data_IF_115947833176
#
_entry.id   IF_115947833176
#
_cell.length_a   1.000
_cell.length_b   1.000
_cell.length_c   1.000
_cell.angle_alpha   90.00
_cell.angle_beta   90.00
_cell.angle_gamma   90.00
#
_symmetry.space_group_name_H-M   'P 1'
#
loop_
_entity.id
_entity.type
_entity.pdbx_description
1 polymer ?
#
# COMPACT_ATOMS: atom_id res chain seq x y z
N UNK A 1 4.13 23.25 11.51
CA UNK A 1 4.90 22.35 12.78
C UNK A 1 5.34 23.16 13.32
N UNK A 2 5.02 23.24 14.76
CA UNK A 2 5.08 24.15 15.60
C UNK A 2 6.77 23.49 16.33
N UNK A 3 7.35 24.36 16.91
CA UNK A 3 8.77 24.56 17.48
C UNK A 3 8.81 23.06 18.22
N UNK A 4 8.00 22.52 19.07
CA UNK A 4 7.67 21.05 19.91
C UNK A 4 7.92 19.91 18.81
N UNK A 5 6.99 19.99 18.16
CA UNK A 5 7.08 18.86 16.85
C UNK A 5 8.06 18.58 15.86
N UNK A 6 9.00 19.89 15.64
CA UNK A 6 10.35 19.97 15.03
C UNK A 6 11.05 19.38 16.21
N UNK A 7 11.62 19.31 17.34
CA UNK A 7 12.13 19.42 18.41
C UNK A 7 12.12 17.76 18.65
N UNK A 8 10.72 16.99 18.56
CA UNK A 8 10.66 15.83 18.84
C UNK A 8 11.00 15.26 17.69
N UNK A 9 10.63 14.99 16.30
CA UNK A 9 11.14 14.94 15.27
C UNK A 9 12.86 15.02 15.05
N UNK A 10 13.71 15.62 15.49
CA UNK A 10 15.02 15.88 16.13
C UNK A 10 15.12 14.64 16.58
N UNK A 11 14.86 14.84 17.77
CA UNK A 11 15.20 14.00 18.99
C UNK A 11 14.90 12.27 18.40
N UNK A 12 13.74 11.87 17.27
CA UNK A 12 13.43 10.58 17.23
C UNK A 12 14.82 10.36 15.99
N UNK A 13 15.08 11.26 15.29
CA UNK A 13 16.62 10.93 14.07
C UNK A 13 17.87 10.40 14.78
N UNK A 14 17.50 11.41 16.32
CA UNK A 14 18.96 11.15 16.82
C UNK A 14 18.46 9.49 17.81
N UNK A 15 17.60 8.71 17.49
CA UNK A 15 17.11 7.82 18.27
C UNK A 15 16.79 8.12 19.54
N UNK A 16 16.33 9.25 20.18
CA UNK A 16 16.27 9.75 21.33
C UNK A 16 14.96 9.36 21.72
N UNK A 17 14.23 8.65 22.50
CA UNK A 17 12.83 8.32 22.84
C UNK A 17 12.85 8.97 24.19
N UNK A 18 10.88 9.56 23.93
CA UNK A 18 10.67 10.52 24.96
C UNK A 18 9.44 9.11 25.64
N UNK A 19 9.09 9.22 26.77
CA UNK A 19 7.64 9.04 27.21
C UNK A 19 7.12 9.54 28.18
N UNK A 20 6.24 8.93 28.72
CA UNK A 20 5.13 9.75 29.81
C UNK A 20 5.05 8.13 30.90
N UNK A 21 5.43 8.41 31.94
CA UNK A 21 5.29 7.79 33.03
C UNK A 21 4.21 7.95 34.51
N UNK A 22 3.92 7.55 34.67
CA UNK A 22 1.65 7.80 35.13
C UNK A 22 2.28 6.73 36.81
N UNK A 23 2.89 7.68 37.43
CA UNK A 23 2.87 6.64 38.72
C UNK A 23 1.37 6.85 39.67
N UNK A 24 0.78 7.37 39.63
CA UNK A 24 -1.05 7.60 40.10
C UNK A 24 -1.86 8.22 38.94
N UNK A 25 -3.13 8.18 39.14
CA UNK A 25 -3.79 8.76 38.29
C UNK A 25 -4.42 10.47 38.68
N UNK A 26 -3.62 11.05 39.64
CA UNK A 26 -4.11 12.14 40.16
C UNK A 26 -2.55 12.85 39.98
N UNK A 27 -1.26 12.39 39.80
CA UNK A 27 -0.58 13.44 39.72
C UNK A 27 0.21 13.41 38.60
N UNK A 28 0.98 14.74 38.35
CA UNK A 28 1.30 15.10 36.79
C UNK A 28 2.65 13.80 36.62
N UNK A 29 2.19 13.41 35.04
CA UNK A 29 2.90 12.48 34.47
C UNK A 29 4.65 12.96 34.72
N UNK A 30 5.64 12.29 34.51
CA UNK A 30 6.83 12.33 34.51
C UNK A 30 8.02 11.84 33.45
N UNK A 31 8.31 13.29 32.65
CA UNK A 31 8.61 12.73 31.27
C UNK A 31 10.38 12.08 31.54
N UNK A 32 10.02 11.00 30.80
CA UNK A 32 11.53 10.27 30.36
C UNK A 32 11.63 10.38 29.39
N UNK A 33 13.02 9.77 29.53
CA UNK A 33 13.74 9.79 28.08
C UNK A 33 14.89 8.19 28.48
N UNK A 34 14.98 7.96 26.72
CA UNK A 34 16.43 6.90 26.26
C UNK A 34 16.88 7.23 25.02
N UNK A 35 18.15 7.43 25.66
CA UNK A 35 18.77 8.24 24.96
C UNK A 35 20.32 6.83 24.01
N UNK A 36 20.39 7.18 22.91
CA UNK A 36 22.04 5.84 22.51
C UNK A 36 23.21 7.37 23.66
N UNK A 37 24.17 6.28 23.62
CA UNK A 37 25.50 6.92 24.27
C UNK A 37 26.14 8.08 23.43
N UNK A 38 25.82 9.20 24.41
CA UNK A 38 26.70 10.54 23.94
C UNK A 38 25.81 11.21 22.92
N UNK A 39 24.40 10.68 22.46
CA UNK A 39 23.14 11.13 22.05
C UNK A 39 22.67 12.59 22.80
N UNK A 40 22.29 12.43 24.19
CA UNK A 40 22.16 13.46 25.13
C UNK A 40 22.60 14.11 25.43
N UNK A 41 23.33 15.67 24.36
CA UNK A 41 24.73 16.44 24.80
C UNK A 41 23.87 17.47 25.83
N UNK A 42 25.06 18.18 26.13
CA UNK A 42 24.51 19.47 27.07
C UNK A 42 23.17 20.20 26.72
N UNK A 43 23.74 20.50 25.33
CA UNK A 43 21.89 21.81 24.52
C UNK A 43 21.21 21.24 24.32
N UNK A 44 21.21 19.71 24.41
CA UNK A 44 19.99 18.85 24.23
C UNK A 44 18.92 18.66 25.28
N UNK A 45 20.03 18.59 26.74
CA UNK A 45 18.86 18.81 27.95
C UNK A 45 18.73 19.80 28.26
N UNK A 46 19.38 20.97 27.38
CA UNK A 46 18.45 22.44 27.97
C UNK A 46 17.79 22.73 27.38
N UNK A 47 17.20 22.20 26.22
CA UNK A 47 15.97 22.84 25.32
C UNK A 47 15.10 21.16 25.65
N UNK A 48 15.11 20.17 26.01
CA UNK A 48 13.99 19.65 26.77
C UNK A 48 13.59 19.75 28.27
N UNK A 49 14.63 20.54 28.89
CA UNK A 49 14.31 21.41 30.07
C UNK A 49 13.47 22.73 30.28
N UNK A 50 13.79 23.71 28.84
CA UNK A 50 12.91 24.54 28.83
C UNK A 50 11.97 24.47 28.12
N UNK A 51 11.56 23.30 27.57
CA UNK A 51 10.64 22.78 26.55
C UNK A 51 9.68 21.71 27.39
N UNK A 52 9.89 21.60 28.55
CA UNK A 52 9.59 20.04 29.66
C UNK A 52 8.07 20.12 29.37
N UNK A 53 7.10 21.25 29.93
CA UNK A 53 5.98 21.41 30.10
C UNK A 53 5.30 20.90 28.73
N UNK A 54 5.96 21.99 27.76
CA UNK A 54 5.07 21.57 26.66
C UNK A 54 4.97 20.27 25.67
N UNK A 55 6.24 19.90 26.12
CA UNK A 55 6.68 18.11 25.50
C UNK A 55 5.56 17.25 26.48
N UNK A 56 5.43 17.91 27.67
CA UNK A 56 4.52 16.85 28.46
C UNK A 56 3.17 16.86 27.88
N UNK A 57 2.35 18.14 28.06
CA UNK A 57 1.70 18.40 27.00
C UNK A 57 0.74 17.84 26.00
N UNK A 58 2.18 18.01 24.72
CA UNK A 58 1.90 17.38 23.75
C UNK A 58 2.08 15.76 23.52
N UNK A 59 2.86 15.02 24.32
CA UNK A 59 2.80 14.02 24.60
C UNK A 59 1.56 13.44 25.01
N UNK A 60 0.83 13.98 26.20
CA UNK A 60 -0.49 14.12 27.32
C UNK A 60 -1.21 13.66 25.84
N UNK A 61 -1.19 14.83 24.73
CA UNK A 61 -2.43 15.19 23.44
C UNK A 61 -2.25 13.44 23.23
N UNK A 62 -0.93 13.03 22.28
CA UNK A 62 -0.92 12.15 22.00
C UNK A 62 -1.15 10.53 22.32
N UNK A 63 -1.15 10.29 23.32
CA UNK A 63 -1.58 9.49 24.65
C UNK A 63 -2.89 9.39 24.36
N UNK A 64 -3.58 10.65 24.35
CA UNK A 64 -4.91 10.93 24.14
C UNK A 64 -5.39 10.06 22.81
N UNK A 65 -4.59 10.42 21.75
CA UNK A 65 -5.00 10.48 20.30
C UNK A 65 -5.05 8.88 20.37
N UNK A 66 -3.80 8.10 20.80
CA UNK A 66 -3.59 6.72 21.24
C UNK A 66 -4.73 5.90 21.75
N UNK A 67 -5.28 6.41 23.02
CA UNK A 67 -6.14 5.93 23.73
C UNK A 67 -7.59 6.87 23.20
N UNK A 68 -7.37 6.99 22.39
CA UNK A 68 -8.63 7.52 22.07
C UNK A 68 -9.15 6.32 21.35
N UNK A 69 -10.70 5.51 21.81
CA UNK A 69 -10.92 4.05 21.39
C UNK A 69 -11.15 4.09 19.85
N UNK A 70 -10.19 4.06 18.43
CA UNK A 70 -10.32 3.98 17.33
C UNK A 70 -11.27 2.87 17.51
N UNK A 71 -12.73 3.37 16.98
CA UNK A 71 -13.90 2.29 17.28
C UNK A 71 -13.37 1.29 16.37
N UNK A 72 -14.14 0.07 17.09
CA UNK A 72 -13.68 -1.18 16.33
C UNK A 72 -14.22 -1.48 14.93
N UNK A 73 -13.25 -1.51 14.06
CA UNK A 73 -13.86 -1.71 12.53
C UNK A 73 -14.60 -2.85 12.61
N UNK A 74 -15.62 -2.80 12.17
CA UNK A 74 -17.09 -4.11 12.72
C UNK A 74 -17.15 -4.63 10.60
N UNK A 75 -17.68 -5.74 11.01
CA UNK A 75 -18.09 -6.14 9.53
C UNK A 75 -19.03 -5.51 9.23
N UNK A 76 -19.02 -4.61 7.71
CA UNK A 76 -19.80 -3.81 6.92
C UNK A 76 -20.75 -5.13 6.48
N UNK A 77 -22.52 -4.49 6.44
CA UNK A 77 -23.28 -5.18 5.96
C UNK A 77 -22.99 -5.73 3.79
N UNK A 78 -23.06 -6.92 3.59
CA UNK A 78 -22.78 -7.29 2.46
C UNK A 78 -23.69 -6.59 1.32
N UNK A 79 -25.11 -5.74 1.60
CA UNK A 79 -25.93 -5.08 1.00
C UNK A 79 -25.66 -3.58 1.39
N UNK A 80 -25.59 -2.96 -0.01
CA UNK A 80 -25.44 -1.70 -0.30
C UNK A 80 -24.58 -1.16 -0.69
N UNK A 81 -24.49 0.50 -0.73
CA UNK A 81 -23.13 1.20 -1.98
C UNK A 81 -22.17 1.42 -0.53
N UNK A 82 -20.97 0.91 -1.07
CA UNK A 82 -19.76 0.78 -0.32
C UNK A 82 -19.36 2.28 -0.84
N UNK A 83 -19.27 2.93 0.09
CA UNK A 83 -18.30 4.87 0.41
C UNK A 83 -16.65 4.03 -0.20
N UNK A 84 -16.08 4.90 -1.17
CA UNK A 84 -14.82 5.26 -0.65
C UNK A 84 -13.72 5.16 -0.09
N UNK A 85 -12.71 4.73 0.11
CA UNK A 85 -11.87 5.48 1.41
C UNK A 85 -11.35 6.56 0.81
N UNK A 86 -11.09 7.45 1.84
CA UNK A 86 -10.18 8.65 1.60
C UNK A 86 -9.32 8.61 0.46
N UNK A 87 -8.26 8.02 0.59
CA UNK A 87 -7.23 7.63 -0.50
C UNK A 87 -8.08 7.01 -1.84
N UNK A 88 -9.11 6.75 -1.76
CA UNK A 88 -9.34 5.91 -3.26
C UNK A 88 -10.37 6.70 -3.81
N UNK A 89 -11.07 8.06 -2.87
CA UNK A 89 -11.51 9.20 -3.56
C UNK A 89 -11.01 10.16 -3.83
N UNK A 90 -9.63 10.38 -3.51
CA UNK A 90 -8.59 11.38 -4.39
C UNK A 90 -8.04 10.38 -5.63
N UNK A 91 -7.80 9.34 -5.41
CA UNK A 91 -7.65 8.36 -7.21
C UNK A 91 -8.26 8.49 -8.26
N UNK A 92 -9.92 8.22 -7.44
CA UNK A 92 -11.21 8.63 -8.25
C UNK A 92 -11.19 10.00 -8.70
N UNK A 93 -11.00 11.03 -7.99
CA UNK A 93 -10.74 12.77 -8.51
C UNK A 93 -10.01 12.79 -9.38
N UNK A 94 -8.42 12.07 -9.04
CA UNK A 94 -7.61 12.49 -10.01
C UNK A 94 -8.09 11.59 -11.25
N UNK A 95 -8.62 10.65 -11.59
CA UNK A 95 -8.71 9.78 -12.76
C UNK A 95 -9.84 10.36 -13.29
N UNK A 96 -10.98 10.99 -12.89
CA UNK A 96 -11.97 11.89 -13.61
C UNK A 96 -11.27 13.31 -13.93
N UNK A 97 -10.46 13.42 -13.38
CA UNK A 97 -9.73 14.82 -14.50
C UNK A 97 -8.86 14.45 -15.24
N UNK A 98 -8.33 13.35 -15.40
CA UNK A 98 -7.57 13.51 -16.20
C UNK A 98 -7.83 11.79 -16.99
N UNK A 99 -8.83 11.76 -17.82
CA UNK A 99 -9.49 9.96 -17.93
C UNK A 99 -7.96 9.60 -18.82
N UNK A 100 -7.75 8.19 -18.84
CA UNK A 100 -6.48 7.45 -19.19
C UNK A 100 -5.03 8.03 -18.93
N UNK A 101 -4.99 8.77 -17.43
CA UNK A 101 -3.79 9.00 -16.74
C UNK A 101 -2.94 7.38 -16.55
N UNK A 102 -1.97 7.16 -16.54
CA UNK A 102 -1.85 5.60 -16.44
C UNK A 102 -0.55 6.00 -15.30
N UNK A 103 -0.12 7.24 -14.50
CA UNK A 103 0.71 7.63 -13.65
C UNK A 103 0.09 6.77 -12.30
N UNK A 104 -0.59 5.88 -11.75
CA UNK A 104 -1.30 5.70 -10.78
C UNK A 104 -1.10 3.65 -11.56
N UNK A 105 -0.39 3.44 -12.34
CA UNK A 105 -0.25 1.46 -12.78
C UNK A 105 1.09 1.55 -11.72
N UNK A 106 0.79 0.51 -11.19
CA UNK A 106 1.87 -0.36 -10.19
C UNK A 106 1.83 -1.33 -11.10
N UNK A 107 3.27 -2.01 -12.11
CA UNK A 107 3.84 -2.76 -12.17
C UNK A 107 5.23 -3.51 -11.50
N UNK A 108 4.51 -4.89 -11.34
CA UNK A 108 5.72 -5.83 -10.80
C UNK A 108 6.06 -6.92 -11.67
N UNK A 109 7.13 -7.00 -11.93
CA UNK A 109 7.59 -7.94 -12.43
C UNK A 109 8.60 -8.52 -11.73
N UNK A 110 8.02 -10.50 -11.66
CA UNK A 110 8.65 -11.37 -10.98
C UNK A 110 9.09 -12.42 -11.73
N UNK A 111 10.60 -12.53 -11.58
CA UNK A 111 11.39 -13.62 -11.91
C UNK A 111 10.71 -14.84 -11.49
N UNK A 112 10.64 -15.66 -12.43
CA UNK A 112 10.15 -17.61 -11.96
C UNK A 112 11.21 -18.42 -12.25
N UNK A 113 11.78 -19.13 -11.52
CA UNK A 113 12.94 -20.02 -12.29
C UNK A 113 12.30 -21.46 -11.83
N UNK A 114 13.00 -22.21 -12.51
CA UNK A 114 12.13 -23.48 -13.09
C UNK A 114 10.67 -23.78 -13.42
N UNK A 115 10.63 -25.62 -13.75
CA UNK A 115 9.42 -25.86 -14.63
C UNK A 115 8.02 -24.93 -13.71
N UNK A 116 7.67 -23.79 -14.81
CA UNK A 116 6.09 -23.37 -13.95
C UNK A 116 4.95 -24.06 -14.93
N UNK A 117 3.70 -24.01 -14.41
CA UNK A 117 2.35 -24.60 -14.65
C UNK A 117 1.94 -23.63 -14.88
N UNK A 118 1.41 -22.66 -15.34
CA UNK A 118 0.85 -21.81 -15.72
C UNK A 118 -0.63 -21.68 -15.53
N UNK A 119 -1.39 -23.40 -15.68
CA UNK A 119 -2.80 -23.53 -14.87
C UNK A 119 -2.74 -23.09 -13.77
N UNK A 120 -1.79 -23.90 -12.56
CA UNK A 120 -2.19 -23.96 -11.51
C UNK A 120 -1.61 -22.35 -11.00
N UNK A 121 -0.92 -21.20 -11.93
CA UNK A 121 -0.56 -20.59 -11.17
C UNK A 121 -2.01 -19.48 -11.67
N UNK A 122 -2.84 -19.51 -13.09
CA UNK A 122 -3.64 -18.90 -13.02
C UNK A 122 -5.12 -19.09 -12.27
N UNK A 123 -4.99 -20.55 -11.91
CA UNK A 123 -5.91 -20.61 -10.17
C UNK A 123 -5.51 -20.26 -9.19
N UNK A 124 -4.26 -20.12 -8.88
CA UNK A 124 -3.63 -19.55 -7.46
C UNK A 124 -4.06 -18.42 -7.49
N UNK A 125 -3.79 -17.16 -8.82
CA UNK A 125 -4.38 -16.21 -9.17
C UNK A 125 -6.02 -16.17 -8.65
N UNK A 126 -6.71 -16.45 -9.64
CA UNK A 126 -8.08 -16.23 -9.15
C UNK A 126 -8.70 -16.93 -7.79
N UNK A 127 -7.94 -17.54 -6.75
CA UNK A 127 -8.21 -17.70 -5.69
C UNK A 127 -7.94 -16.68 -4.28
N UNK A 128 -7.05 -15.95 -4.88
CA UNK A 128 -6.66 -14.74 -4.22
C UNK A 128 -7.55 -13.81 -4.61
N UNK A 129 -8.08 -13.51 -5.86
CA UNK A 129 -9.23 -13.04 -6.51
C UNK A 129 -10.07 -12.78 -5.80
N UNK A 130 -10.82 -14.55 -5.84
CA UNK A 130 -11.80 -14.95 -4.84
C UNK A 130 -11.47 -13.95 -3.43
N UNK A 131 -10.54 -14.01 -2.76
CA UNK A 131 -10.62 -14.47 -1.65
C UNK A 131 -10.55 -12.63 -1.17
N UNK A 132 -10.02 -11.66 -1.86
CA UNK A 132 -10.18 -10.31 -1.53
C UNK A 132 -10.45 -9.78 -2.74
N UNK A 133 -11.89 -9.27 -1.77
CA UNK A 133 -13.04 -8.67 -2.35
C UNK A 133 -12.26 -6.95 -3.36
N UNK A 134 -11.26 -6.37 -3.15
CA UNK A 134 -11.36 -5.18 -3.67
C UNK A 134 -10.35 -5.42 -4.92
N UNK A 135 -9.54 -6.70 -5.15
CA UNK A 135 -8.68 -7.37 -6.42
C UNK A 135 -10.31 -7.53 -7.52
N UNK A 136 -11.89 -7.25 -7.18
CA UNK A 136 -13.06 -7.35 -7.93
C UNK A 136 -13.93 -6.29 -7.63
N UNK A 137 -13.35 -4.89 -7.44
CA UNK A 137 -14.01 -3.82 -7.26
C UNK A 137 -13.87 -2.94 -8.34
N UNK A 138 -14.80 -2.42 -8.77
CA UNK A 138 -14.81 -1.16 -9.93
C UNK A 138 -15.64 -0.01 -9.06
N UNK A 139 -14.68 1.09 -9.51
CA UNK A 139 -15.38 2.64 -8.81
C UNK A 139 -16.59 3.46 -10.13
N UNK A 140 -17.53 4.12 -9.21
CA UNK A 140 -18.68 4.60 -9.78
C UNK A 140 -19.66 5.29 -9.35
N UNK A 141 -20.10 6.74 -10.19
CA UNK A 141 -20.78 7.65 -9.60
C UNK A 141 -22.40 7.07 -9.37
N UNK A 142 -23.21 7.12 -8.40
CA UNK A 142 -24.35 7.00 -8.78
C UNK A 142 -24.99 7.89 -7.32
N UNK A 143 -25.96 8.81 -8.25
CA UNK A 143 -26.49 9.87 -7.85
C UNK A 143 -25.41 11.20 -6.98
N UNK A 144 -24.48 11.41 -7.83
CA UNK A 144 -23.55 12.10 -7.80
C UNK A 144 -22.58 11.64 -6.72
N UNK A 145 -22.57 10.12 -5.95
CA UNK A 145 -21.63 9.99 -5.10
C UNK A 145 -20.66 8.99 -5.68
N UNK A 146 -19.36 9.01 -5.61
CA UNK A 146 -18.31 7.68 -5.75
C UNK A 146 -18.74 6.82 -4.85
N UNK A 147 -19.00 5.50 -5.50
CA UNK A 147 -19.61 4.26 -4.47
C UNK A 147 -18.39 2.95 -5.20
N UNK A 148 -17.79 1.71 -3.92
CA UNK A 148 -17.38 0.31 -5.00
C UNK A 148 -18.71 0.05 -5.22
N UNK A 149 -17.96 -0.72 -6.29
CA UNK A 149 -19.50 -2.21 -6.79
C UNK A 149 -18.20 -3.27 -6.68
N UNK A 150 -18.58 -4.37 -5.71
CA UNK A 150 -17.69 -5.76 -5.41
C UNK A 150 -18.41 -6.57 -6.40
N UNK A 151 -17.70 -7.10 -7.38
CA UNK A 151 -18.53 -8.10 -8.79
C UNK A 151 -18.74 -9.54 -7.70
N UNK A 152 -19.20 -10.53 -7.16
CA UNK A 152 -19.01 -11.61 -6.71
C UNK A 152 -18.49 -12.73 -7.31
N UNK A 153 -18.06 -12.22 -8.22
CA UNK A 153 -17.34 -13.28 -8.62
C UNK A 153 -16.77 -12.94 -9.91
N UNK A 154 -14.74 -13.38 -9.93
CA UNK A 154 -13.99 -12.52 -10.90
C UNK A 154 -13.26 -13.28 -11.38
N UNK A 155 -13.34 -13.72 -12.81
CA UNK A 155 -12.20 -14.79 -13.27
C UNK A 155 -11.00 -14.02 -14.14
N UNK A 156 -9.99 -13.70 -13.57
CA UNK A 156 -8.51 -13.17 -14.38
C UNK A 156 -8.00 -14.24 -15.25
N UNK A 157 -7.77 -13.79 -16.91
CA UNK A 157 -7.38 -14.42 -17.75
C UNK A 157 -5.74 -14.54 -17.35
N UNK A 158 -5.25 -15.34 -17.69
CA UNK A 158 -3.56 -14.99 -17.44
C UNK A 158 -2.96 -15.20 -18.85
N UNK A 159 -2.77 -14.06 -19.14
CA UNK A 159 -2.00 -13.97 -21.25
C UNK A 159 -0.47 -14.57 -20.91
N UNK A 160 -0.19 -15.34 -21.58
CA UNK A 160 0.91 -16.33 -21.93
C UNK A 160 1.94 -15.74 -23.16
N UNK A 161 2.55 -15.33 -23.14
CA UNK A 161 3.80 -14.88 -24.46
C UNK A 161 5.26 -15.42 -24.21
N UNK A 162 4.79 -15.99 -25.55
CA UNK A 162 6.17 -16.72 -25.75
C UNK A 162 7.17 -16.17 -26.51
N UNK A 163 8.68 -16.09 -25.68
CA UNK A 163 9.74 -15.27 -26.47
C UNK A 163 10.65 -16.28 -26.12
N UNK A 164 10.73 -17.68 -26.19
CA UNK A 164 11.92 -18.98 -25.91
C UNK A 164 12.59 -18.97 -27.43
N UNK A 165 11.70 -19.19 -28.64
CA UNK A 165 12.41 -18.94 -30.14
C UNK A 165 13.42 -17.33 -29.96
N UNK A 166 13.29 -16.66 -28.84
CA UNK A 166 13.85 -15.34 -29.60
C UNK A 166 15.28 -15.28 -29.35
N UNK A 167 16.58 -14.68 -29.72
CA UNK A 167 18.07 -14.81 -29.26
C UNK A 167 17.87 -13.79 -27.92
N UNK A 168 18.45 -14.00 -26.96
CA UNK A 168 18.66 -13.77 -25.72
C UNK A 168 18.62 -11.95 -25.41
N UNK A 169 19.09 -10.89 -26.49
CA UNK A 169 18.89 -9.75 -26.50
C UNK A 169 17.85 -9.34 -27.04
N UNK A 170 16.82 -9.79 -28.12
CA UNK A 170 15.57 -9.81 -28.04
C UNK A 170 14.58 -10.19 -26.64
N UNK A 171 14.61 -10.98 -26.36
CA UNK A 171 14.06 -11.52 -25.35
C UNK A 171 14.30 -10.52 -24.44
N UNK A 172 15.24 -9.66 -23.85
CA UNK A 172 15.23 -8.35 -23.38
C UNK A 172 14.70 -7.14 -23.67
N UNK A 173 14.81 -7.09 -24.33
CA UNK A 173 13.94 -5.78 -25.44
C UNK A 173 12.42 -6.00 -25.33
N UNK A 174 12.03 -7.13 -25.74
CA UNK A 174 10.82 -7.56 -25.86
C UNK A 174 10.18 -7.21 -24.27
N UNK A 175 10.88 -7.81 -23.19
CA UNK A 175 10.74 -7.73 -22.01
C UNK A 175 10.14 -6.33 -21.50
N UNK A 176 11.28 -5.69 -21.91
CA UNK A 176 11.12 -4.17 -21.17
C UNK A 176 10.10 -3.53 -22.08
N UNK A 177 10.08 -3.21 -23.23
CA UNK A 177 8.60 -3.17 -24.37
C UNK A 177 7.25 -3.89 -23.18
N UNK A 178 6.99 -4.93 -23.15
CA UNK A 178 5.76 -5.43 -22.91
C UNK A 178 5.81 -4.54 -20.81
N UNK A 179 6.85 -4.83 -20.23
CA UNK A 179 6.62 -3.64 -18.90
C UNK A 179 6.39 -2.35 -19.37
N UNK A 180 6.84 -1.97 -20.00
CA UNK A 180 6.54 -0.38 -20.23
C UNK A 180 5.16 -0.61 -20.71
N UNK A 181 4.51 -0.93 -21.95
CA UNK A 181 3.28 -1.45 -22.60
C UNK A 181 2.34 -1.38 -21.19
N UNK A 182 2.07 -2.35 -20.05
CA UNK A 182 1.85 -2.49 -19.16
C UNK A 182 1.62 -1.16 -18.30
N UNK A 183 2.78 -0.33 -18.04
CA UNK A 183 2.57 0.73 -17.45
C UNK A 183 1.93 2.21 -17.96
N UNK A 184 1.87 1.59 -19.41
CA UNK A 184 0.90 2.65 -20.35
C UNK A 184 -0.50 2.36 -20.50
N UNK A 185 -1.16 0.96 -20.00
CA UNK A 185 -2.23 0.35 -19.92
C UNK A 185 -3.11 2.01 -19.31
N UNK A 186 -4.27 1.82 -20.04
CA UNK A 186 -5.49 3.03 -19.70
C UNK A 186 -6.47 2.17 -18.57
N UNK A 187 -6.33 2.20 -17.26
CA UNK A 187 -7.42 1.71 -16.51
C UNK A 187 -9.07 2.11 -16.78
N UNK A 188 -9.83 1.70 -16.96
CA UNK A 188 -10.93 2.05 -16.76
C UNK A 188 -11.44 1.87 -15.05
N UNK A 189 -11.54 2.58 -14.69
CA UNK A 189 -11.71 2.16 -12.97
C UNK A 189 -13.01 1.95 -12.53
N UNK A 190 -14.05 1.75 -13.61
CA UNK A 190 -15.70 1.88 -14.02
C UNK A 190 -16.17 0.40 -14.42
N UNK A 191 -15.59 -0.11 -15.03
CA UNK A 191 -15.93 -1.29 -16.20
C UNK A 191 -15.37 -2.59 -16.22
N UNK A 192 -13.97 -2.68 -15.86
CA UNK A 192 -12.58 -3.41 -15.85
C UNK A 192 -12.26 -3.54 -14.79
N UNK A 193 -11.56 -5.32 -15.07
CA UNK A 193 -10.91 -5.87 -13.83
C UNK A 193 -9.42 -4.74 -13.59
N UNK A 194 -9.37 -4.05 -12.51
CA UNK A 194 -8.30 -3.40 -12.71
C UNK A 194 -7.14 -3.97 -11.54
N UNK A 195 -6.49 -5.71 -12.29
CA UNK A 195 -5.43 -6.38 -12.19
C UNK A 195 -5.57 -6.97 -13.57
N UNK A 196 -4.05 -6.88 -13.99
CA UNK A 196 -3.73 -7.59 -15.09
C UNK A 196 -1.98 -8.36 -15.25
N UNK A 197 -2.41 -9.63 -15.64
CA UNK A 197 -1.31 -10.57 -15.05
C UNK A 197 -0.81 -11.48 -16.67
N UNK A 198 0.07 -11.63 -17.14
CA UNK A 198 0.90 -11.99 -18.54
C UNK A 198 2.29 -12.67 -17.96
N UNK A 199 2.60 -14.30 -18.39
CA UNK A 199 3.41 -14.32 -18.25
C UNK A 199 4.43 -14.28 -19.84
N UNK A 200 5.74 -13.90 -19.28
CA UNK A 200 6.87 -13.87 -20.59
C UNK A 200 7.37 -15.07 -19.94
N UNK A 201 7.09 -15.81 -21.40
CA UNK A 201 8.27 -17.59 -21.60
C UNK A 201 9.67 -17.25 -22.03
N UNK A 202 10.15 -17.50 -21.40
CA UNK A 202 11.35 -17.43 -21.71
C UNK A 202 12.14 -18.07 -22.07
N UNK A 203 12.41 -19.78 -21.39
CA UNK A 203 12.67 -20.43 -21.54
C UNK A 203 12.13 -21.40 -20.79
N UNK A 204 12.56 -22.40 -20.89
CA UNK A 204 11.61 -24.04 -20.01
C UNK A 204 11.46 -23.82 -18.17
N UNK A 205 12.57 -22.93 -18.08
CA UNK A 205 13.01 -22.67 -16.32
C UNK A 205 13.16 -21.44 -16.38
N UNK A 206 12.72 -20.41 -17.36
CA UNK A 206 12.89 -18.86 -16.88
C UNK A 206 11.79 -18.29 -17.39
N UNK A 207 10.84 -17.68 -16.32
CA UNK A 207 9.65 -17.09 -16.66
C UNK A 207 9.47 -15.74 -16.21
N UNK A 208 8.75 -14.86 -16.51
CA UNK A 208 8.63 -13.43 -16.25
C UNK A 208 7.11 -13.17 -15.71
N UNK A 209 7.14 -13.42 -14.63
CA UNK A 209 5.38 -13.14 -14.43
C UNK A 209 5.20 -11.39 -13.99
N UNK A 210 4.51 -10.99 -15.18
CA UNK A 210 4.27 -9.31 -14.74
C UNK A 210 2.44 -9.39 -14.40
N UNK A 211 2.41 -8.70 -13.22
CA UNK A 211 1.59 -8.25 -12.61
C UNK A 211 0.91 -6.62 -12.22
N UNK A 212 -0.12 -6.34 -13.16
CA UNK A 212 -0.33 -4.58 -13.37
C UNK A 212 -1.42 -4.58 -12.56
N UNK A 213 -1.68 -2.91 -11.45
CA UNK A 213 -2.88 -2.56 -10.57
C UNK A 213 -2.68 -1.47 -11.16
N UNK A 214 -3.88 -1.14 -10.91
CA UNK A 214 -4.50 0.26 -10.63
C UNK A 214 -4.27 0.35 -9.04
N UNK A 215 -3.55 1.30 -8.80
CA UNK A 215 -2.57 1.94 -7.57
C UNK A 215 -4.68 2.60 -6.46
N UNK A 216 -5.65 2.22 -6.76
CA UNK A 216 -6.55 2.23 -6.41
C UNK A 216 -7.31 1.07 -5.35
N UNK A 217 -6.87 -0.01 -6.06
CA UNK A 217 -7.20 -1.36 -5.38
C UNK A 217 -5.41 -1.84 -4.62
N UNK A 218 -4.42 -1.28 -4.92
CA UNK A 218 -3.56 -2.36 -3.89
C UNK A 218 -2.29 -0.91 -3.47
N UNK A 219 -1.60 -1.41 -2.44
CA UNK A 219 -0.07 -0.24 -1.93
C UNK A 219 0.89 -1.56 -1.93
N UNK A 220 2.16 -1.21 -1.52
CA UNK A 220 3.06 -1.97 -1.12
C UNK A 220 3.50 -3.03 -0.11
N UNK A 221 1.85 -2.86 0.69
CA UNK A 221 1.74 -3.93 2.19
C UNK A 221 1.15 -4.92 1.09
N UNK A 222 -0.01 -4.66 0.71
CA UNK A 222 -1.14 -5.65 0.04
C UNK A 222 -0.47 -6.69 -1.08
N UNK A 223 1.03 -5.78 -1.94
CA UNK A 223 1.42 -6.69 -3.09
C UNK A 223 2.21 -7.44 -2.62
N UNK A 224 3.09 -7.36 -0.73
CA UNK A 224 3.80 -8.21 0.00
C UNK A 224 2.67 -9.60 0.66
N UNK A 225 1.72 -9.41 0.72
CA UNK A 225 0.49 -9.67 0.82
C UNK A 225 0.01 -11.45 0.19
N UNK A 226 -0.11 -10.55 -1.29
CA UNK A 226 -0.60 -10.89 -2.22
C UNK A 226 0.79 -12.00 -3.09
N UNK A 227 1.75 -11.85 -2.55
CA UNK A 227 3.20 -12.63 -2.94
C UNK A 227 3.53 -13.49 -2.03
N UNK A 228 3.12 -13.38 -0.55
CA UNK A 228 2.77 -14.39 0.37
C UNK A 228 1.77 -15.49 0.46
N UNK A 229 0.69 -15.02 -0.30
CA UNK A 229 -0.22 -16.18 -0.51
C UNK A 229 -0.12 -16.86 -2.13
N UNK A 230 0.65 -15.99 -2.51
CA UNK A 230 1.05 -16.68 -4.27
C UNK A 230 1.74 -18.11 -3.68
N UNK A 231 2.89 -18.06 -3.00
CA UNK A 231 4.25 -19.40 -3.19
C UNK A 231 5.38 -18.06 -2.93
#
# INVERSE_FOLDING_TARGET
>A
MTVIENLLSDLSRLGIKLWLEYSDSTQAPRLKCRAPEGALNPALRDQLQQHKIAIIETLQQWDKYKNQAVETIVKFPREGNYSLSFAQERLWFLNQLNPGDTNYNVVHNFRISGILNVSILEQSLNEIIRRHEVLRTTFFIKKGIPIQAIAPGLNLILSVVDLQSLPSQEQLTQTEQFIQAESQYAFDLSQEILLRATVLHLSEHLHILLLTFHHIITDGWSTKVLLRELG
#
